data_IF_861363642893
#
_entry.id   IF_861363642893
#
_cell.length_a   1.000
_cell.length_b   1.000
_cell.length_c   1.000
_cell.angle_alpha   90.00
_cell.angle_beta   90.00
_cell.angle_gamma   90.00
#
_symmetry.space_group_name_H-M   'P 1'
#
loop_
_entity.id
_entity.type
_entity.pdbx_description
1 polymer ?
#
# COMPACT_ATOMS: atom_id res chain seq x y z
N UNK A 1 -26.80 -9.62 13.45
CA UNK A 1 -25.54 -10.01 12.81
C UNK A 1 -24.93 -9.55 11.59
N UNK A 2 -23.72 -9.08 11.72
CA UNK A 2 -23.15 -7.83 11.07
C UNK A 2 -22.91 -8.47 9.50
N UNK A 3 -22.98 -7.72 8.91
CA UNK A 3 -22.68 -8.14 7.41
C UNK A 3 -21.58 -7.41 6.65
N UNK A 4 -20.40 -8.40 5.33
CA UNK A 4 -19.40 -7.36 5.20
C UNK A 4 -19.76 -6.32 4.26
N UNK A 5 -20.70 -6.36 4.00
CA UNK A 5 -21.69 -5.04 2.60
C UNK A 5 -21.90 -4.26 3.70
N UNK A 6 -21.52 -4.07 5.28
CA UNK A 6 -21.98 -3.21 6.25
C UNK A 6 -21.20 -1.78 5.96
N UNK A 7 -21.09 -0.67 6.18
CA UNK A 7 -20.67 0.44 6.57
C UNK A 7 -19.75 -0.01 8.06
N UNK A 8 -18.60 1.04 8.17
CA UNK A 8 -18.14 0.67 9.22
C UNK A 8 -17.39 2.48 9.90
N UNK A 9 -18.27 2.81 11.12
CA UNK A 9 -17.30 4.01 11.04
C UNK A 9 -16.27 3.82 12.39
N UNK A 10 -15.08 4.41 11.75
CA UNK A 10 -13.88 4.63 12.64
C UNK A 10 -14.25 5.58 14.07
N UNK A 11 -13.29 5.02 15.01
CA UNK A 11 -13.46 5.70 16.70
C UNK A 11 -13.12 7.59 15.89
N UNK A 12 -12.56 7.60 15.02
CA UNK A 12 -12.42 9.22 14.81
C UNK A 12 -13.20 9.91 13.61
N UNK A 13 -14.04 9.02 13.26
CA UNK A 13 -15.17 9.39 12.74
C UNK A 13 -14.90 9.33 10.76
N UNK A 14 -14.57 8.53 10.72
CA UNK A 14 -14.05 8.19 9.31
C UNK A 14 -14.87 7.20 8.48
N UNK A 15 -15.33 7.01 7.53
CA UNK A 15 -16.37 5.76 7.16
C UNK A 15 -15.95 5.07 5.77
N UNK A 16 -16.08 3.78 6.12
CA UNK A 16 -15.37 3.34 5.10
C UNK A 16 -16.96 2.32 4.71
N UNK A 17 -17.04 1.96 3.34
CA UNK A 17 -18.54 1.62 2.70
C UNK A 17 -18.71 0.22 2.81
N UNK A 18 -18.02 -0.77 3.32
CA UNK A 18 -18.31 -2.23 3.87
C UNK A 18 -16.78 -2.47 4.48
N UNK A 19 -16.68 -3.60 5.26
CA UNK A 19 -15.83 -4.43 6.15
C UNK A 19 -15.08 -4.94 5.39
N UNK A 20 -14.86 -5.09 4.11
CA UNK A 20 -13.77 -5.69 2.83
C UNK A 20 -12.29 -4.91 3.22
N UNK A 21 -11.07 -5.38 3.52
CA UNK A 21 -9.49 -4.64 3.36
C UNK A 21 -9.22 -5.12 2.63
N UNK A 22 -8.44 -4.81 1.47
CA UNK A 22 -7.23 -5.14 1.19
C UNK A 22 -5.82 -5.31 2.05
N UNK A 23 -5.64 -6.46 2.36
CA UNK A 23 -4.63 -6.36 2.89
C UNK A 23 -2.92 -5.80 2.49
N UNK A 24 -2.42 -5.32 3.74
CA UNK A 24 -0.78 -4.98 2.91
C UNK A 24 0.12 -6.19 2.22
N UNK A 25 0.35 -5.78 0.85
CA UNK A 25 0.99 -7.08 -0.53
C UNK A 25 1.86 -6.18 -0.72
N UNK A 26 3.38 -6.63 -0.70
CA UNK A 26 4.63 -6.29 -1.43
C UNK A 26 4.03 -6.13 -3.07
N UNK A 27 4.74 -5.01 -3.60
CA UNK A 27 4.52 -5.23 -5.08
C UNK A 27 5.67 -5.49 -5.63
N UNK A 28 6.95 -5.29 -5.00
CA UNK A 28 7.91 -5.09 -6.07
C UNK A 28 7.92 -4.58 -7.49
N UNK A 29 7.33 -3.40 -7.10
CA UNK A 29 6.87 -2.34 -8.30
C UNK A 29 8.06 -1.42 -8.37
N UNK A 30 8.71 -1.23 -7.22
CA UNK A 30 9.35 0.21 -6.61
C UNK A 30 10.93 0.37 -7.46
N UNK A 31 11.33 1.29 -7.85
CA UNK A 31 12.91 1.65 -8.34
C UNK A 31 13.63 2.47 -7.21
N UNK A 32 14.35 1.67 -6.71
CA UNK A 32 15.22 2.46 -5.56
C UNK A 32 14.68 2.76 -4.44
N UNK A 33 13.17 2.15 -4.08
CA UNK A 33 12.61 2.67 -2.93
C UNK A 33 11.21 3.65 -3.87
N UNK A 34 11.80 4.19 -4.93
CA UNK A 34 10.56 5.68 -5.50
C UNK A 34 9.37 4.74 -5.99
N UNK A 35 8.35 5.53 -6.03
CA UNK A 35 7.24 5.39 -6.81
C UNK A 35 7.63 4.90 -8.16
N UNK A 36 7.28 4.12 -8.59
CA UNK A 36 7.12 4.45 -10.29
C UNK A 36 5.70 4.07 -11.21
N UNK A 37 5.84 3.92 -12.25
CA UNK A 37 4.57 3.88 -13.16
C UNK A 37 3.91 3.06 -12.82
N UNK A 38 4.76 1.59 -12.78
CA UNK A 38 3.94 0.29 -12.23
C UNK A 38 3.37 0.29 -10.79
N UNK A 39 4.02 1.01 -9.99
CA UNK A 39 3.64 1.02 -8.63
C UNK A 39 2.06 2.12 -8.80
N UNK A 40 1.58 2.85 -9.60
CA UNK A 40 0.91 3.61 -9.79
C UNK A 40 -0.52 2.79 -10.33
N UNK A 41 0.32 1.95 -11.64
CA UNK A 41 -0.70 1.25 -12.36
C UNK A 41 -1.47 -0.20 -11.44
N UNK A 42 -0.60 -0.51 -10.40
CA UNK A 42 -1.16 -1.43 -9.74
C UNK A 42 -2.06 -0.76 -8.78
N UNK A 43 -1.72 0.60 -7.76
CA UNK A 43 -2.64 0.98 -7.17
C UNK A 43 -3.96 1.78 -7.71
N UNK A 44 -3.72 1.71 -8.79
CA UNK A 44 -4.83 2.35 -9.99
C UNK A 44 -6.14 1.28 -10.21
N UNK A 45 -5.64 -0.26 -10.44
CA UNK A 45 -6.41 -1.23 -10.63
C UNK A 45 -7.03 -1.79 -9.37
N UNK A 46 -6.64 -1.19 -8.00
CA UNK A 46 -7.35 -1.84 -6.71
C UNK A 46 -8.03 -0.56 -6.34
N UNK A 47 -7.74 0.56 -6.62
CA UNK A 47 -8.60 1.64 -5.76
C UNK A 47 -9.82 1.66 -5.25
N UNK A 48 -11.08 0.63 -5.82
CA UNK A 48 -11.74 0.34 -5.80
C UNK A 48 -12.54 -0.82 -5.08
N UNK A 49 -11.04 -1.80 -4.89
CA UNK A 49 -11.25 -3.06 -4.57
C UNK A 49 -12.37 -3.44 -3.05
N UNK A 50 -11.75 -2.75 -2.60
CA UNK A 50 -12.65 -2.83 -0.99
C UNK A 50 -12.78 -1.44 -0.73
N UNK A 51 -13.30 -0.99 0.88
CA UNK A 51 -13.58 -0.33 1.72
C UNK A 51 -12.92 0.29 2.32
N UNK A 52 -12.07 -0.37 2.31
CA UNK A 52 -9.95 0.20 2.86
C UNK A 52 -8.83 -0.62 1.97
N UNK A 53 -8.18 0.21 1.64
CA UNK A 53 -6.76 -0.39 1.05
C UNK A 53 -5.53 -0.17 1.52
N UNK A 54 -4.87 -0.99 2.16
CA UNK A 54 -3.33 -0.67 3.26
C UNK A 54 -2.74 -1.14 1.94
N UNK A 55 -2.05 -0.10 2.00
CA UNK A 55 -0.82 -0.23 1.31
C UNK A 55 0.52 -1.25 1.48
N UNK A 56 1.12 -1.40 0.25
CA UNK A 56 2.47 -2.19 0.97
C UNK A 56 3.28 -1.91 2.28
N UNK A 57 3.97 -2.84 2.73
CA UNK A 57 4.49 -1.73 4.03
C UNK A 57 6.20 -1.25 2.91
N UNK A 58 6.16 0.03 3.73
CA UNK A 58 7.41 0.77 3.11
C UNK A 58 8.47 1.05 4.55
N UNK A 59 10.02 0.86 3.89
CA UNK A 59 10.59 1.03 4.54
C UNK A 59 11.18 2.16 5.19
N UNK A 60 11.56 2.39 6.45
CA UNK A 60 11.58 3.65 7.27
C UNK A 60 12.98 3.99 7.59
N UNK A 61 13.78 3.46 7.09
CA UNK A 61 15.53 3.63 7.49
C UNK A 61 15.97 2.56 6.72
N UNK A 62 17.19 3.42 6.52
CA UNK A 62 18.57 2.35 4.97
C UNK A 62 18.24 1.21 5.56
N UNK A 63 18.80 0.82 7.03
CA UNK A 63 19.12 -0.34 7.13
C UNK A 63 17.66 -1.10 7.67
N UNK A 64 16.17 -1.14 7.63
CA UNK A 64 15.06 -1.70 7.64
C UNK A 64 14.29 -2.13 6.25
N UNK A 65 15.55 -1.68 4.97
CA UNK A 65 15.08 -2.79 3.68
C UNK A 65 16.34 -2.12 2.50
N UNK A 66 15.56 -2.56 1.54
CA UNK A 66 14.49 -3.46 1.24
C UNK A 66 14.54 -4.31 1.72
N UNK A 67 13.30 -5.34 1.47
CA UNK A 67 13.16 -6.37 1.62
C UNK A 67 13.59 -7.34 0.59
N UNK A 68 13.83 -8.47 0.39
CA UNK A 68 14.00 -9.78 -0.28
C UNK A 68 12.83 -9.53 -1.57
N UNK A 69 13.47 -9.10 -2.85
CA UNK A 69 12.51 -9.03 -4.25
C UNK A 69 12.55 -10.27 -4.75
N UNK A 70 11.71 -10.75 -5.72
CA UNK A 70 11.78 -12.18 -6.55
C UNK A 70 12.23 -11.60 -7.77
N UNK A 71 11.96 -9.87 -8.05
CA UNK A 71 12.83 -9.42 -9.48
C UNK A 71 13.88 -8.55 -9.66
N UNK A 72 14.55 -8.87 -10.39
CA UNK A 72 15.40 -8.01 -10.86
C UNK A 72 15.00 -6.70 -10.69
N UNK A 73 16.03 -5.78 -10.33
CA UNK A 73 15.77 -4.60 -10.18
C UNK A 73 14.34 -3.90 -10.16
N UNK A 74 13.61 -4.35 -9.30
CA UNK A 74 12.84 -3.72 -8.07
C UNK A 74 12.50 -4.20 -6.80
N UNK A 75 12.25 -3.02 -6.19
CA UNK A 75 12.40 -2.61 -4.96
C UNK A 75 11.15 -2.51 -3.86
N UNK A 76 10.78 -2.93 -2.75
CA UNK A 76 10.11 -2.52 -1.84
C UNK A 76 10.45 -0.87 -1.80
N UNK A 77 8.74 -0.24 -1.35
CA UNK A 77 9.03 1.16 -1.42
C UNK A 77 9.27 2.04 -0.04
N UNK A 78 10.11 3.24 0.30
CA UNK A 78 10.76 3.79 1.20
C UNK A 78 10.08 5.21 1.28
N UNK A 79 10.05 5.50 2.80
CA UNK A 79 9.49 6.81 3.46
C UNK A 79 10.36 7.16 4.30
N UNK A 80 11.43 6.86 4.29
CA UNK A 80 12.59 7.53 5.27
C UNK A 80 12.91 8.66 5.09
N UNK A 81 12.85 9.68 3.90
CA UNK A 81 13.48 10.52 3.69
C UNK A 81 12.58 11.37 2.52
N UNK A 82 12.61 12.71 2.71
CA UNK A 82 11.49 13.48 1.71
C UNK A 82 11.99 13.25 0.35
N UNK A 83 13.14 12.55 -0.09
CA UNK A 83 13.84 12.29 -1.50
C UNK A 83 11.85 11.39 -1.92
N UNK A 84 11.46 10.77 -1.30
CA UNK A 84 10.18 9.94 -1.45
C UNK A 84 9.18 10.19 -1.95
N UNK A 85 9.00 12.16 -1.52
CA UNK A 85 7.84 12.48 -1.67
C UNK A 85 7.96 13.40 -3.29
N UNK A 86 6.55 13.08 -3.85
CA UNK A 86 6.07 13.97 -5.22
C UNK A 86 6.92 15.45 -5.31
#
# INVERSE_FOLDING_TARGET
MKKLSDKVTFKHGAVINNRMVQPPMLTNSGLNGMVSEDTISYWKARANSAGLVISEYNYVSPAGGPAITWADNRTQLAVYDDKFLP
#
